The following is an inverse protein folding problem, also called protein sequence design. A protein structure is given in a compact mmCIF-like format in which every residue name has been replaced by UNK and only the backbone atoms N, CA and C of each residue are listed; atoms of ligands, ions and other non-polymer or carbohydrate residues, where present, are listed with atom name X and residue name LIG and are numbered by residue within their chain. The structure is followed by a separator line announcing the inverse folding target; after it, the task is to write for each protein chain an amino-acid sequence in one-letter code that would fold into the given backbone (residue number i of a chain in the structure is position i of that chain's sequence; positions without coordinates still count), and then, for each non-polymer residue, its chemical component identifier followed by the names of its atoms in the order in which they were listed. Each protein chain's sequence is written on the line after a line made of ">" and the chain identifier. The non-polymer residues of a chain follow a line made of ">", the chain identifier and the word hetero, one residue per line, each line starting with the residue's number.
data_IF_201943554609
#
_entry.id   IF_201943554609
#
_cell.length_a   1.000
_cell.length_b   1.000
_cell.length_c   1.000
_cell.angle_alpha   90.00
_cell.angle_beta   90.00
_cell.angle_gamma   90.00
#
_symmetry.space_group_name_H-M   'P 1'
#
loop_
_entity.id
_entity.type
_entity.pdbx_description
1 polymer ?
#
# COMPACT_ATOMS: atom_id res chain seq x y z
N UNK A 1 9.70 -18.25 -7.31
CA UNK A 1 8.21 -17.46 -6.78
C UNK A 1 8.08 -16.10 -7.19
N UNK A 2 6.73 -15.93 -7.70
CA UNK A 2 6.28 -14.56 -8.08
C UNK A 2 6.75 -13.34 -6.85
N UNK A 3 6.70 -12.04 -7.72
CA UNK A 3 6.32 -11.44 -6.55
C UNK A 3 5.02 -11.04 -5.52
N UNK A 4 4.11 -11.73 -5.96
CA UNK A 4 2.67 -11.44 -5.68
C UNK A 4 3.26 -12.83 -4.70
N UNK A 5 3.59 -13.73 -4.65
CA UNK A 5 3.70 -14.83 -3.32
C UNK A 5 4.58 -14.30 -2.21
N UNK A 6 6.14 -13.84 -2.69
CA UNK A 6 6.77 -12.81 -1.90
C UNK A 6 5.83 -11.88 -0.76
N UNK A 7 4.95 -11.30 -1.39
CA UNK A 7 4.36 -10.16 -0.82
C UNK A 7 3.16 -11.22 0.29
N UNK A 8 2.74 -11.71 -0.21
CA UNK A 8 1.69 -12.42 0.70
C UNK A 8 2.72 -13.12 1.75
N UNK A 9 3.59 -13.69 1.77
CA UNK A 9 5.10 -14.60 2.56
C UNK A 9 4.65 -13.23 3.72
N UNK A 10 5.08 -12.02 3.15
CA UNK A 10 5.37 -10.76 4.35
C UNK A 10 4.90 -10.63 5.02
N UNK A 11 3.06 -10.48 4.02
CA UNK A 11 2.27 -9.75 4.88
C UNK A 11 1.88 -10.64 6.08
N UNK A 12 1.87 -12.34 5.62
CA UNK A 12 1.63 -13.06 7.00
C UNK A 12 2.04 -13.24 7.83
N UNK A 13 3.53 -12.59 7.93
CA UNK A 13 4.07 -12.93 8.87
C UNK A 13 4.55 -12.02 9.87
N UNK A 14 3.58 -10.48 9.39
CA UNK A 14 3.71 -9.18 10.03
C UNK A 14 2.56 -9.69 11.14
N UNK A 15 1.89 -10.91 10.70
CA UNK A 15 0.48 -11.06 11.86
C UNK A 15 0.77 -11.42 13.06
N UNK A 16 2.39 -11.82 13.19
CA UNK A 16 2.92 -12.44 14.54
C UNK A 16 3.46 -11.19 15.76
N UNK A 17 3.33 -9.65 15.13
CA UNK A 17 3.70 -8.85 15.63
C UNK A 17 2.90 -7.65 15.81
N UNK A 18 1.94 -7.17 16.38
CA UNK A 18 1.01 -6.20 15.80
C UNK A 18 1.18 -4.91 16.00
N UNK A 19 2.99 -4.41 16.76
CA UNK A 19 3.78 -3.23 16.89
C UNK A 19 3.91 -3.27 15.44
N UNK A 20 3.70 -3.58 14.04
CA UNK A 20 4.43 -3.28 12.89
C UNK A 20 3.10 -3.11 11.92
N UNK A 21 1.57 -3.36 12.64
CA UNK A 21 0.77 -3.15 11.66
C UNK A 21 0.15 -1.47 12.28
N UNK A 22 -0.36 -0.54 10.81
CA UNK A 22 -0.87 0.42 11.04
C UNK A 22 -1.71 0.25 9.97
N UNK A 23 -3.25 0.39 11.07
CA UNK A 23 -4.63 0.94 10.27
C UNK A 23 -4.41 2.13 10.13
N UNK A 24 -4.75 3.21 8.72
CA UNK A 24 -4.63 4.02 8.27
C UNK A 24 -5.77 4.59 7.58
N UNK A 25 -6.28 5.64 6.86
CA UNK A 25 -7.33 6.00 6.35
C UNK A 25 -6.90 7.55 5.60
N UNK A 26 -7.08 7.82 4.74
CA UNK A 26 -7.02 8.90 4.11
C UNK A 26 -8.15 9.91 3.97
N UNK A 27 -8.05 10.84 4.13
CA UNK A 27 -9.04 12.00 3.84
C UNK A 27 -8.79 13.28 3.99
N UNK A 28 -9.77 13.88 3.08
CA UNK A 28 -8.77 15.52 2.05
C UNK A 28 -10.32 16.08 1.72
N UNK A 29 -10.48 17.24 1.30
CA UNK A 29 -11.88 17.82 0.43
C UNK A 29 -11.39 17.17 -1.22
N UNK A 30 -12.71 17.67 -1.54
CA UNK A 30 -12.42 17.62 -3.21
C UNK A 30 -11.21 17.64 -3.87
N UNK A 31 -10.53 17.37 -4.66
CA UNK A 31 -9.55 17.74 -5.46
C UNK A 31 -8.31 18.44 -4.81
N UNK A 32 -8.59 17.69 -3.56
CA UNK A 32 -7.42 17.68 -2.48
C UNK A 32 -5.98 16.81 -3.22
N UNK A 33 -6.27 15.39 -4.24
CA UNK A 33 -5.24 14.78 -4.66
C UNK A 33 -5.49 13.65 -3.75
N UNK A 34 -6.14 13.22 -2.70
CA UNK A 34 -6.87 12.08 -1.83
C UNK A 34 -6.81 10.82 -2.51
N UNK A 35 -7.02 10.69 -3.78
CA UNK A 35 -6.55 9.35 -4.64
C UNK A 35 -5.11 9.21 -5.15
N UNK A 36 -5.06 10.04 -5.68
CA UNK A 36 -3.16 10.64 -6.10
C UNK A 36 -2.09 9.62 -5.29
N UNK A 37 -2.53 10.54 -4.00
CA UNK A 37 -1.48 10.63 -2.85
C UNK A 37 -1.58 9.08 -2.47
N UNK A 38 -2.83 8.26 -2.27
CA UNK A 38 -2.75 6.51 -2.22
C UNK A 38 -2.24 6.13 -3.11
N UNK A 39 -2.39 6.29 -4.64
CA UNK A 39 -2.14 5.66 -5.72
C UNK A 39 -0.37 5.39 -5.32
N UNK A 40 0.21 6.95 -5.09
CA UNK A 40 1.72 7.12 -5.28
C UNK A 40 2.04 6.17 -3.98
N UNK A 41 1.73 6.32 -3.04
CA UNK A 41 2.11 5.71 -1.65
C UNK A 41 2.12 4.30 -2.20
N UNK A 42 1.54 3.16 -2.80
CA UNK A 42 1.26 1.74 -3.36
C UNK A 42 2.27 1.59 -4.11
N UNK A 43 2.19 2.70 -5.32
CA UNK A 43 3.38 2.86 -6.32
C UNK A 43 5.02 2.60 -5.67
N UNK A 44 5.49 3.79 -5.27
CA UNK A 44 6.40 3.72 -4.24
C UNK A 44 6.66 2.53 -3.23
N UNK A 45 6.02 1.54 -2.67
CA UNK A 45 5.45 0.72 -2.32
C UNK A 45 6.09 -0.41 -2.77
N UNK A 46 6.12 -0.11 -4.13
CA UNK A 46 6.57 -1.66 -5.12
C UNK A 46 5.37 -2.42 -4.97
N UNK A 47 3.94 -2.20 -4.38
CA UNK A 47 2.76 -2.64 -4.70
C UNK A 47 1.74 -2.85 -6.16
N UNK A 48 2.19 -2.11 -6.82
CA UNK A 48 1.23 -1.80 -7.83
C UNK A 48 2.05 -0.96 -9.08
N UNK A 49 2.10 -1.31 -10.62
CA UNK A 49 2.40 -0.78 -11.42
C UNK A 49 2.23 0.50 -11.54
N UNK A 50 3.42 1.48 -12.54
CA UNK A 50 3.37 2.80 -12.79
C UNK A 50 1.97 2.70 -13.46
N UNK A 51 1.51 1.76 -14.35
CA UNK A 51 0.71 1.95 -15.33
C UNK A 51 -0.62 2.19 -14.90
N UNK A 52 -0.74 1.83 -13.56
CA UNK A 52 -2.22 2.00 -12.94
C UNK A 52 -1.86 3.12 -11.51
N UNK A 53 -1.17 3.76 -11.63
CA UNK A 53 -0.64 4.48 -10.24
C UNK A 53 -1.15 5.97 -10.78
N UNK A 54 -2.14 6.84 -10.23
CA UNK A 54 -2.58 8.05 -10.72
C UNK A 54 -3.73 8.97 -10.39
#
# INVERSE_FOLDING_TARGET
>A
MGRKEDNIKRATALFKNLNNIRNIGTAAHIDHGKTTLSDNLIFGAGMMSEDLAG
#
